data_IF_592180883139
#
_entry.id   IF_592180883139
#
_cell.length_a   1.000
_cell.length_b   1.000
_cell.length_c   1.000
_cell.angle_alpha   90.00
_cell.angle_beta   90.00
_cell.angle_gamma   90.00
#
_symmetry.space_group_name_H-M   'P 1'
#
loop_
_entity.id
_entity.type
_entity.pdbx_description
1 polymer ?
#
# COMPACT_ATOMS: atom_id res chain seq x y z
N UNK A 1 30.25 -59.71 -12.92
CA UNK A 1 29.99 -58.09 -13.90
C UNK A 1 29.31 -57.17 -12.92
N UNK A 2 30.24 -56.69 -12.23
CA UNK A 2 29.83 -55.14 -11.42
C UNK A 2 30.22 -53.95 -11.88
N UNK A 3 29.35 -53.35 -11.86
CA UNK A 3 29.42 -51.22 -11.76
C UNK A 3 30.55 -50.59 -11.81
N UNK A 4 31.09 -49.72 -12.50
CA UNK A 4 31.25 -48.65 -11.88
C UNK A 4 30.97 -47.38 -13.10
N UNK A 5 30.04 -46.44 -12.69
CA UNK A 5 29.33 -45.25 -13.20
C UNK A 5 30.25 -44.06 -13.15
N UNK A 6 30.35 -43.47 -14.62
CA UNK A 6 31.29 -42.63 -15.01
C UNK A 6 30.51 -41.35 -14.23
N UNK A 7 30.77 -40.64 -13.52
CA UNK A 7 30.59 -39.41 -12.90
C UNK A 7 30.42 -37.88 -13.35
N UNK A 8 29.27 -37.62 -13.44
CA UNK A 8 28.85 -36.40 -14.51
C UNK A 8 29.85 -35.11 -13.71
N UNK A 9 30.98 -34.53 -14.98
CA UNK A 9 31.49 -33.48 -14.43
C UNK A 9 31.03 -32.15 -14.42
N UNK A 10 30.48 -31.48 -13.28
CA UNK A 10 29.49 -30.31 -13.68
C UNK A 10 30.54 -29.26 -13.54
N UNK A 11 30.78 -28.39 -13.99
CA UNK A 11 31.42 -27.21 -14.52
C UNK A 11 30.58 -25.82 -13.30
N UNK A 12 31.06 -25.68 -12.44
CA UNK A 12 30.64 -24.15 -11.70
C UNK A 12 31.33 -23.04 -12.37
N UNK A 13 30.48 -21.92 -13.13
CA UNK A 13 31.25 -20.49 -13.71
C UNK A 13 30.73 -19.97 -12.47
N UNK A 14 31.87 -19.45 -11.80
CA UNK A 14 31.17 -18.14 -10.88
C UNK A 14 31.39 -17.00 -11.71
N UNK A 15 30.00 -16.43 -11.33
CA UNK A 15 29.73 -15.24 -12.29
C UNK A 15 29.83 -13.76 -11.29
N UNK A 16 30.02 -13.98 -10.14
CA UNK A 16 30.21 -13.05 -8.86
C UNK A 16 31.07 -11.84 -9.33
N UNK A 17 31.20 -10.46 -9.52
CA UNK A 17 31.93 -9.41 -9.98
C UNK A 17 33.05 -9.52 -8.72
N UNK A 18 33.24 -10.36 -7.87
CA UNK A 18 34.34 -10.54 -7.05
C UNK A 18 35.11 -11.86 -7.14
N UNK A 19 36.26 -11.77 -6.98
CA UNK A 19 37.51 -12.50 -6.48
C UNK A 19 37.23 -13.93 -5.34
N UNK A 20 37.83 -14.65 -5.73
CA UNK A 20 38.10 -15.38 -4.25
C UNK A 20 38.47 -14.77 -2.83
N UNK A 21 39.24 -13.69 -3.35
CA UNK A 21 40.74 -13.22 -2.53
C UNK A 21 39.67 -12.25 -2.14
N UNK A 22 37.97 -11.70 -2.22
CA UNK A 22 37.04 -10.59 -2.12
C UNK A 22 37.49 -9.37 -2.35
N UNK A 23 38.68 -9.67 -3.66
CA UNK A 23 38.78 -7.70 -4.52
C UNK A 23 37.65 -7.73 -5.89
N UNK A 24 37.43 -6.69 -6.30
CA UNK A 24 36.58 -6.32 -7.45
C UNK A 24 37.21 -6.65 -8.47
N UNK A 25 36.76 -7.55 -9.37
CA UNK A 25 37.40 -8.08 -10.71
C UNK A 25 37.41 -6.76 -11.57
N UNK A 26 38.83 -6.55 -12.67
CA UNK A 26 39.13 -5.58 -13.12
C UNK A 26 38.14 -5.10 -14.44
N UNK A 27 37.34 -6.02 -14.74
CA UNK A 27 36.54 -6.14 -16.29
C UNK A 27 35.41 -5.15 -15.22
N UNK A 28 35.22 -5.38 -14.44
CA UNK A 28 33.86 -4.79 -13.57
C UNK A 28 34.15 -2.95 -13.35
N UNK A 29 34.96 -2.85 -12.81
CA UNK A 29 36.09 -1.48 -12.78
C UNK A 29 36.19 -0.82 -14.20
N UNK A 30 36.34 -1.99 -15.03
CA UNK A 30 36.68 -0.90 -15.93
C UNK A 30 35.12 -0.36 -17.29
N UNK A 31 34.26 -1.28 -17.00
CA UNK A 31 33.16 -1.00 -17.25
C UNK A 31 32.27 0.07 -16.69
N UNK A 32 32.61 -0.24 -15.45
CA UNK A 32 32.04 1.33 -14.56
C UNK A 32 32.94 2.69 -14.87
N UNK A 33 34.42 2.68 -15.62
CA UNK A 33 34.90 4.11 -15.62
C UNK A 33 34.39 4.33 -16.68
N UNK A 34 34.51 3.36 -17.75
CA UNK A 34 33.97 3.70 -19.37
C UNK A 34 32.08 4.06 -19.17
N UNK A 35 31.47 3.56 -18.17
CA UNK A 35 30.18 4.07 -18.34
C UNK A 35 30.11 5.54 -17.77
N UNK A 36 31.04 5.62 -16.82
CA UNK A 36 31.20 7.27 -16.19
C UNK A 36 32.02 8.31 -17.10
N UNK A 37 32.76 7.35 -17.86
CA UNK A 37 33.04 8.70 -18.55
C UNK A 37 32.62 8.89 -19.81
N UNK A 38 31.51 8.26 -20.39
CA UNK A 38 30.62 8.39 -21.81
C UNK A 38 29.16 8.98 -20.59
N UNK A 39 28.98 9.70 -19.40
CA UNK A 39 28.00 10.30 -19.13
C UNK A 39 28.83 11.83 -18.63
N UNK A 40 30.16 11.74 -18.25
CA UNK A 40 31.14 13.50 -18.56
C UNK A 40 31.44 13.66 -19.84
N UNK A 41 31.02 12.74 -20.93
CA UNK A 41 31.45 13.71 -22.33
C UNK A 41 30.51 14.04 -22.89
N UNK A 42 29.03 13.92 -22.69
CA UNK A 42 27.80 14.63 -23.40
C UNK A 42 28.04 16.22 -23.11
N UNK A 43 27.84 17.00 -24.59
CA UNK A 43 28.07 18.70 -24.28
C UNK A 43 26.26 18.51 -24.32
N UNK A 44 26.08 19.91 -23.17
CA UNK A 44 24.74 20.28 -22.89
C UNK A 44 24.58 21.33 -24.85
N UNK A 45 23.29 20.28 -25.20
CA UNK A 45 22.65 21.22 -26.03
C UNK A 45 21.57 21.91 -25.64
N UNK A 46 20.86 22.62 -26.37
CA UNK A 46 20.37 24.13 -25.76
C UNK A 46 19.08 23.22 -25.64
N UNK A 47 18.35 24.11 -24.25
CA UNK A 47 16.79 24.44 -24.06
C UNK A 47 16.29 24.92 -24.91
N UNK A 48 16.13 24.12 -25.94
CA UNK A 48 14.73 24.21 -26.80
C UNK A 48 13.58 23.12 -26.02
N UNK A 49 12.51 24.01 -25.60
CA UNK A 49 11.06 24.01 -24.91
C UNK A 49 10.51 22.21 -25.71
N UNK A 50 10.93 21.38 -25.43
CA UNK A 50 10.09 19.77 -25.95
C UNK A 50 10.06 19.28 -24.73
N UNK A 51 9.15 19.29 -23.99
CA UNK A 51 8.45 18.51 -22.81
C UNK A 51 8.88 17.27 -22.86
N UNK A 52 9.65 17.17 -22.28
CA UNK A 52 10.32 15.80 -21.63
C UNK A 52 9.21 15.06 -21.10
N UNK A 53 8.48 14.31 -22.31
CA UNK A 53 7.39 13.18 -21.31
C UNK A 53 8.63 12.45 -20.27
N UNK A 54 8.57 12.76 -19.18
CA UNK A 54 8.90 11.82 -17.61
C UNK A 54 8.04 10.17 -18.44
N UNK A 55 9.03 9.50 -17.98
CA UNK A 55 8.46 7.89 -18.44
C UNK A 55 7.10 8.11 -17.61
N UNK A 56 5.90 7.78 -18.18
CA UNK A 56 4.73 7.87 -17.35
C UNK A 56 4.90 6.71 -16.14
N UNK A 57 4.58 6.99 -14.96
CA UNK A 57 5.06 6.33 -14.29
C UNK A 57 3.11 5.79 -14.21
N UNK A 58 2.90 4.21 -14.93
CA UNK A 58 1.94 3.83 -15.46
C UNK A 58 1.24 4.02 -13.69
N UNK A 59 0.16 4.98 -14.32
CA UNK A 59 -1.23 5.43 -12.89
C UNK A 59 -1.86 4.27 -12.74
N UNK A 60 -1.41 3.62 -11.71
CA UNK A 60 -2.59 2.35 -11.54
C UNK A 60 -4.02 2.10 -11.76
N UNK A 61 -4.25 1.68 -12.50
CA UNK A 61 -6.09 1.33 -13.15
C UNK A 61 -6.88 0.67 -12.46
N UNK A 62 -7.96 1.87 -12.39
CA UNK A 62 -8.97 1.28 -10.79
C UNK A 62 -9.61 0.14 -11.46
N UNK A 63 -9.93 -0.97 -10.11
CA UNK A 63 -10.26 -2.27 -10.06
C UNK A 63 -11.65 -2.39 -9.10
N UNK A 64 -12.56 -2.72 -10.23
CA UNK A 64 -14.07 -2.46 -9.66
C UNK A 64 -14.00 -3.56 -8.07
N UNK A 65 -12.99 -4.69 -8.10
CA UNK A 65 -13.28 -5.51 -6.66
C UNK A 65 -12.88 -5.05 -5.45
N UNK A 66 -11.54 -3.98 -5.82
CA UNK A 66 -11.40 -2.96 -4.41
C UNK A 66 -12.26 -2.20 -4.47
N UNK A 67 -12.83 -1.46 -5.06
CA UNK A 67 -14.00 -0.50 -4.70
C UNK A 67 -15.12 -1.26 -3.88
N UNK A 68 -15.41 -2.07 -4.55
CA UNK A 68 -16.79 -3.10 -4.07
C UNK A 68 -16.41 -3.04 -2.38
N UNK A 69 -14.84 -4.10 -2.21
CA UNK A 69 -14.11 -4.26 -1.28
C UNK A 69 -14.45 -3.09 -0.07
N UNK A 70 -13.90 -1.50 -0.38
CA UNK A 70 -13.63 -0.43 0.27
C UNK A 70 -15.46 -0.36 0.50
N UNK A 71 -16.04 -0.46 -0.08
CA UNK A 71 -17.63 -0.09 -0.15
C UNK A 71 -18.52 -1.14 0.99
N UNK A 72 -17.85 -2.35 0.96
CA UNK A 72 -18.63 -3.36 1.92
C UNK A 72 -17.84 -3.17 3.28
N UNK A 73 -16.70 -2.96 3.43
CA UNK A 73 -15.88 -2.68 5.01
C UNK A 73 -16.80 -1.14 5.35
N UNK A 74 -16.85 -0.40 4.36
CA UNK A 74 -17.42 0.91 4.89
C UNK A 74 -19.29 0.79 5.28
N UNK A 75 -19.80 0.23 4.69
CA UNK A 75 -20.91 -0.58 5.09
C UNK A 75 -21.13 -1.29 6.02
N UNK A 76 -20.54 -2.07 6.92
CA UNK A 76 -20.34 -2.66 7.76
C UNK A 76 -20.02 -1.44 8.99
N UNK A 77 -18.83 -0.61 8.87
CA UNK A 77 -18.50 0.18 9.92
C UNK A 77 -19.94 1.75 10.11
N UNK A 78 -20.41 1.58 9.21
CA UNK A 78 -21.17 2.44 9.04
C UNK A 78 -22.78 1.81 10.11
N UNK A 79 -22.90 0.50 9.61
CA UNK A 79 -23.78 -0.22 10.27
C UNK A 79 -23.99 -0.01 11.63
N UNK A 80 -22.53 -0.75 11.99
CA UNK A 80 -22.12 -0.66 13.56
C UNK A 80 -21.85 0.52 14.54
N UNK A 81 -22.05 1.82 13.31
CA UNK A 81 -22.03 2.98 14.04
C UNK A 81 -23.77 3.37 14.59
N UNK A 82 -24.95 2.87 13.99
CA UNK A 82 -26.29 2.27 14.42
C UNK A 82 -26.41 3.52 12.61
N UNK A 83 -26.20 3.68 11.83
CA UNK A 83 -26.38 4.11 10.48
C UNK A 83 -27.92 3.44 10.14
N UNK A 84 -27.65 1.98 10.16
CA UNK A 84 -28.64 0.89 9.94
C UNK A 84 -29.48 0.15 11.12
N UNK A 85 -30.39 -0.12 10.63
CA UNK A 85 -31.32 -0.86 12.49
C UNK A 85 -31.14 -2.84 11.38
N UNK A 86 -30.39 -3.12 12.37
CA UNK A 86 -30.59 -4.49 12.70
C UNK A 86 -31.97 -5.55 12.29
N UNK A 87 -31.82 -5.84 10.84
CA UNK A 87 -33.71 -6.22 10.43
C UNK A 87 -33.90 -7.86 11.29
N UNK A 88 -32.94 -8.37 11.91
CA UNK A 88 -33.65 -9.16 13.04
C UNK A 88 -34.54 -8.76 13.95
N UNK A 89 -33.93 -7.49 14.79
CA UNK A 89 -34.05 -7.03 15.75
C UNK A 89 -35.05 -5.55 15.58
N UNK A 90 -34.63 -4.77 14.78
CA UNK A 90 -35.77 -3.39 14.44
C UNK A 90 -34.36 -2.40 14.84
N UNK A 91 -33.61 -3.43 15.92
CA UNK A 91 -33.13 -1.81 16.89
C UNK A 91 -31.29 -1.26 15.85
N UNK A 92 -31.23 0.10 16.02
CA UNK A 92 -30.23 0.55 15.78
C UNK A 92 -28.68 -0.42 16.05
N UNK A 93 -28.12 -0.93 15.00
CA UNK A 93 -26.69 -1.81 15.64
C UNK A 93 -25.52 -0.74 16.13
N UNK A 94 -25.65 -0.31 17.51
CA UNK A 94 -24.73 0.54 17.86
C UNK A 94 -23.61 -0.25 19.01
N UNK A 95 -22.62 -0.22 18.61
CA UNK A 95 -21.28 -0.76 18.94
C UNK A 95 -20.14 0.12 18.14
N UNK A 96 -19.45 1.28 19.22
CA UNK A 96 -18.63 1.84 18.94
C UNK A 96 -16.73 1.17 18.96
N UNK A 97 -16.92 0.31 19.39
CA UNK A 97 -15.48 -0.90 19.50
C UNK A 97 -15.28 -1.24 18.17
N UNK A 98 -16.67 -1.97 17.51
CA UNK A 98 -16.30 -2.53 16.55
C UNK A 98 -16.70 -1.48 15.02
N UNK A 99 -16.81 -0.45 15.65
CA UNK A 99 -16.54 0.94 14.55
C UNK A 99 -15.09 1.19 14.09
N UNK A 100 -14.51 1.35 15.59
CA UNK A 100 -13.25 1.47 15.40
C UNK A 100 -12.59 0.63 14.99
N UNK A 101 -12.50 -0.88 14.76
CA UNK A 101 -11.61 -1.67 14.63
C UNK A 101 -11.80 -1.46 12.62
N UNK A 102 -13.30 -1.60 12.35
CA UNK A 102 -13.52 -1.32 10.90
C UNK A 102 -12.73 0.07 10.09
N UNK A 103 -12.89 0.84 10.67
CA UNK A 103 -11.82 1.92 10.03
C UNK A 103 -10.43 2.09 10.74
N UNK A 104 -9.96 1.16 11.68
CA UNK A 104 -8.75 0.53 11.83
C UNK A 104 -8.29 -0.23 10.62
N UNK A 105 -8.95 -1.34 10.21
CA UNK A 105 -8.85 -1.55 8.96
C UNK A 105 -9.05 -1.08 7.63
N UNK A 106 -9.50 0.06 7.57
CA UNK A 106 -9.62 0.75 6.37
C UNK A 106 -8.27 1.51 6.38
N UNK A 107 -8.09 2.13 7.66
CA UNK A 107 -6.65 2.42 7.14
C UNK A 107 -5.42 2.30 7.39
N UNK A 108 -5.60 0.99 7.34
CA UNK A 108 -4.40 0.36 7.48
C UNK A 108 -4.35 -0.69 5.85
N UNK A 109 -5.51 -0.39 5.74
CA UNK A 109 -5.50 -1.09 4.07
C UNK A 109 -5.10 -0.22 3.33
N UNK A 110 -5.33 1.45 3.29
CA UNK A 110 -5.19 2.54 2.58
C UNK A 110 -3.17 2.59 3.27
N UNK A 111 -2.88 2.58 3.82
CA UNK A 111 -1.49 2.56 4.20
C UNK A 111 -0.29 1.78 3.60
N UNK A 112 -1.04 -0.17 3.82
CA UNK A 112 -0.62 -1.03 2.81
C UNK A 112 -0.72 -0.77 1.65
N UNK A 113 -1.84 -0.38 0.78
CA UNK A 113 -2.06 -0.13 -0.65
C UNK A 113 -1.63 1.70 -1.04
N UNK A 114 -0.72 2.42 -0.17
CA UNK A 114 -0.39 3.54 -0.76
C UNK A 114 1.17 3.39 -1.92
N UNK A 115 0.13 4.26 -2.92
CA UNK A 115 1.37 4.06 -4.33
C UNK A 115 0.75 2.60 -5.42
N UNK A 116 -0.13 2.00 -4.47
CA UNK A 116 -0.49 1.21 -5.68
C UNK A 116 -2.06 1.10 -6.27
N UNK A 117 -2.71 2.25 -5.51
CA UNK A 117 -4.15 2.67 -5.88
C UNK A 117 -4.26 3.85 -7.19
N UNK A 118 -5.38 3.50 -8.05
CA UNK A 118 -5.57 4.35 -8.53
C UNK A 118 -6.34 6.09 -7.71
N UNK A 119 -6.03 7.06 -8.76
CA UNK A 119 -6.37 8.81 -8.28
C UNK A 119 -7.85 8.40 -7.45
N UNK A 120 -8.85 7.56 -8.38
CA UNK A 120 -9.91 7.36 -7.94
C UNK A 120 -10.40 6.79 -6.85
N UNK A 121 -9.40 5.95 -6.38
CA UNK A 121 -9.86 4.39 -5.46
C UNK A 121 -9.13 5.17 -4.15
N UNK A 122 -7.96 5.86 -4.15
CA UNK A 122 -7.58 6.81 -3.13
C UNK A 122 -8.22 7.81 -2.56
N UNK A 123 -8.58 8.39 -3.52
CA UNK A 123 -10.24 9.58 -3.11
C UNK A 123 -11.13 9.07 -2.42
N UNK A 124 -11.78 8.06 -2.95
CA UNK A 124 -12.82 6.88 -2.86
C UNK A 124 -12.74 6.58 -1.36
N UNK A 125 -11.50 5.97 -0.92
CA UNK A 125 -11.15 5.66 0.69
C UNK A 125 -11.04 6.48 1.59
N UNK A 126 -10.37 7.72 0.76
CA UNK A 126 -10.21 8.93 1.63
C UNK A 126 -11.50 9.69 2.12
N UNK A 127 -12.05 9.78 1.43
CA UNK A 127 -13.46 10.37 1.54
C UNK A 127 -14.41 9.02 2.42
N UNK A 128 -14.41 7.93 2.25
CA UNK A 128 -15.17 7.52 2.81
C UNK A 128 -14.31 7.23 4.39
N UNK A 129 -12.94 7.29 4.65
CA UNK A 129 -12.45 6.96 5.96
C UNK A 129 -13.04 8.24 6.93
N UNK A 130 -12.70 9.60 5.93
CA UNK A 130 -12.95 10.69 7.03
C UNK A 130 -14.29 11.09 7.11
N UNK A 131 -15.66 10.54 6.42
CA UNK A 131 -16.84 10.54 6.68
C UNK A 131 -17.22 9.63 8.25
N UNK A 132 -16.51 8.12 8.06
CA UNK A 132 -16.57 7.22 9.29
C UNK A 132 -16.13 7.93 10.28
N UNK A 133 -14.75 8.66 10.56
CA UNK A 133 -14.08 9.53 11.49
C UNK A 133 -14.67 10.08 11.92
N UNK A 134 -15.26 11.27 11.28
CA UNK A 134 -16.25 12.26 11.80
C UNK A 134 -17.68 11.43 12.61
N UNK A 135 -18.49 10.78 11.88
CA UNK A 135 -19.23 10.16 12.55
C UNK A 135 -18.84 9.53 13.84
N UNK A 136 -17.96 8.53 13.89
CA UNK A 136 -17.34 8.23 14.94
C UNK A 136 -17.31 9.33 16.26
N UNK A 137 -16.58 9.69 16.11
CA UNK A 137 -16.40 10.87 16.62
C UNK A 137 -17.41 11.75 17.18
N UNK A 138 -18.40 12.03 16.51
CA UNK A 138 -19.88 12.91 16.76
C UNK A 138 -20.59 11.74 18.06
N UNK A 139 -20.43 10.21 17.36
CA UNK A 139 -21.32 9.55 18.29
C UNK A 139 -20.62 9.15 19.68
N UNK A 140 -19.29 9.12 19.64
CA UNK A 140 -18.44 8.83 21.07
C UNK A 140 -18.69 9.97 21.64
N UNK A 141 -18.66 11.17 21.46
CA UNK A 141 -19.06 12.36 22.32
C UNK A 141 -20.28 12.41 22.88
N UNK A 142 -21.25 11.98 21.73
CA UNK A 142 -22.75 12.06 22.16
C UNK A 142 -22.83 10.71 23.68
N UNK A 143 -22.29 9.52 23.53
CA UNK A 143 -22.79 8.81 24.01
C UNK A 143 -22.07 8.73 25.66
N UNK A 144 -20.54 9.34 25.60
CA UNK A 144 -19.65 9.77 26.66
C UNK A 144 -20.51 10.94 27.08
N UNK A 145 -21.45 12.00 26.98
CA UNK A 145 -22.19 13.05 27.70
C UNK A 145 -23.42 12.26 27.99
N UNK A 146 -24.36 11.46 27.22
CA UNK A 146 -25.19 10.66 27.93
C UNK A 146 -24.70 9.79 29.36
N UNK A 147 -23.76 9.22 29.31
CA UNK A 147 -23.13 8.27 30.32
C UNK A 147 -22.71 9.62 31.46
N UNK A 148 -22.53 10.71 30.95
CA UNK A 148 -22.38 11.68 32.43
C UNK A 148 -23.53 12.17 33.03
N UNK A 149 -24.51 12.58 32.38
CA UNK A 149 -25.24 12.82 32.32
C UNK A 149 -25.90 11.34 33.63
N UNK A 150 -25.90 10.61 33.07
CA UNK A 150 -26.97 9.11 33.73
C UNK A 150 -26.05 9.47 34.90
N UNK A 151 -24.75 9.56 35.08
CA UNK A 151 -24.02 8.69 36.53
C UNK A 151 -23.92 10.27 37.22
N UNK A 152 -24.42 11.66 37.02
CA UNK A 152 -24.64 12.97 37.86
C UNK A 152 -25.95 13.03 38.73
N UNK A 153 -26.86 11.97 38.22
CA UNK A 153 -28.21 12.08 38.75
C UNK A 153 -28.72 10.94 39.43
N UNK A 154 -27.72 10.07 39.88
CA UNK A 154 -27.70 8.72 41.12
C UNK A 154 -27.20 9.41 42.28
#
# INVERSE_FOLDING_TARGET
MSENKSEETFRVIDRRPFTAEGDVRKEFVEQEEREAARAAAAPPAPVAEEKAAVPAKETPKALPAFENLVRMLGSNAAMVLGAYADPRTGQPMLDPDAARDLIDMLDALREKTLGNLAPEEDSMLLDLLGKLKMTFLEITQAMQAAQAKAKGRG
#
